data_IF_309548191968
#
_entry.id   IF_309548191968
#
_cell.length_a   1.000
_cell.length_b   1.000
_cell.length_c   1.000
_cell.angle_alpha   90.00
_cell.angle_beta   90.00
_cell.angle_gamma   90.00
#
_symmetry.space_group_name_H-M   'P 1'
#
loop_
_entity.id
_entity.type
_entity.pdbx_description
1 polymer ?
#
# COMPACT_ATOMS: atom_id res chain seq x y z
N UNK A 1 12.58 28.11 -5.44
CA UNK A 1 11.56 27.81 -4.74
C UNK A 1 11.66 26.28 -4.15
N UNK A 2 11.33 26.54 -3.09
CA UNK A 2 11.73 24.55 -2.82
C UNK A 2 10.12 23.87 -2.90
N UNK A 3 10.37 22.59 -3.85
CA UNK A 3 9.00 21.97 -3.90
C UNK A 3 9.37 21.04 -2.47
N UNK A 4 8.39 21.55 -1.83
CA UNK A 4 7.91 20.15 -0.79
C UNK A 4 6.95 19.07 -1.39
N UNK A 5 7.53 17.73 -0.94
CA UNK A 5 6.87 16.47 -1.06
C UNK A 5 5.28 17.14 -0.60
N UNK A 6 4.41 16.63 -1.15
CA UNK A 6 3.41 16.56 -0.16
C UNK A 6 3.17 15.49 0.68
N UNK A 7 3.06 16.07 1.92
CA UNK A 7 2.32 15.20 3.20
C UNK A 7 1.54 13.67 2.41
N UNK A 8 1.91 12.78 2.77
CA UNK A 8 1.07 11.41 2.60
C UNK A 8 -0.68 12.02 2.76
N UNK A 9 -1.42 11.79 2.26
CA UNK A 9 -3.47 12.08 2.62
C UNK A 9 -3.73 10.76 2.24
N UNK A 10 -4.86 10.36 3.39
CA UNK A 10 -5.47 9.28 2.91
C UNK A 10 -7.38 9.57 3.36
N UNK A 11 -7.80 9.84 2.94
CA UNK A 11 -9.52 10.17 3.12
C UNK A 11 -10.18 8.66 2.89
N UNK A 12 -11.12 8.59 3.77
CA UNK A 12 -12.02 7.54 3.22
C UNK A 12 -13.23 7.91 2.86
N UNK A 13 -14.21 7.08 2.29
CA UNK A 13 -15.44 7.54 2.31
C UNK A 13 -16.49 5.82 2.90
N UNK A 14 -16.63 6.17 4.03
CA UNK A 14 -17.36 5.04 4.86
C UNK A 14 -18.90 4.72 4.13
N UNK A 15 -19.24 5.33 3.88
CA UNK A 15 -20.34 4.70 3.02
C UNK A 15 -20.06 4.08 1.72
N UNK A 16 -19.16 4.00 0.95
CA UNK A 16 -19.22 3.39 -0.15
C UNK A 16 -17.84 2.54 0.68
N UNK A 17 -17.45 2.30 1.39
CA UNK A 17 -16.19 1.47 1.50
C UNK A 17 -15.26 1.40 1.01
N UNK A 18 -14.43 3.18 0.72
CA UNK A 18 -13.61 3.55 -0.04
C UNK A 18 -12.89 4.14 0.33
N UNK A 19 -11.10 3.90 0.00
CA UNK A 19 -10.26 4.58 0.38
C UNK A 19 -9.40 5.16 -0.67
N UNK A 20 -9.14 6.28 -0.50
CA UNK A 20 -8.01 7.42 -1.64
C UNK A 20 -7.30 7.55 -0.81
N UNK A 21 -6.02 7.33 -1.38
CA UNK A 21 -5.12 7.92 -0.69
C UNK A 21 -3.64 8.86 -2.05
N UNK A 22 -2.89 9.54 -1.71
CA UNK A 22 -1.67 10.36 -2.42
C UNK A 22 -0.56 10.05 -1.58
N UNK A 23 0.74 10.27 -2.29
CA UNK A 23 1.84 10.37 -2.25
C UNK A 23 2.50 11.12 -2.89
N UNK A 24 3.85 11.76 -2.52
CA UNK A 24 4.68 12.09 -3.76
C UNK A 24 6.00 11.78 -2.81
N UNK A 25 6.99 10.99 -3.68
CA UNK A 25 7.81 10.43 -2.98
C UNK A 25 9.20 11.19 -4.29
N UNK A 26 10.40 10.83 -3.84
CA UNK A 26 11.61 11.48 -4.45
C UNK A 26 12.63 10.18 -4.82
N UNK A 27 11.62 9.49 -5.85
CA UNK A 27 11.91 8.52 -6.18
C UNK A 27 11.77 7.92 -7.58
N UNK A 28 12.18 7.45 -9.01
CA UNK A 28 12.05 7.46 -10.33
C UNK A 28 10.90 6.29 -10.09
N UNK A 29 9.93 5.95 -11.13
CA UNK A 29 9.32 5.17 -11.66
C UNK A 29 9.24 3.60 -11.20
N UNK A 30 10.39 3.55 -11.81
CA UNK A 30 10.70 2.22 -11.95
C UNK A 30 11.00 1.80 -10.28
N UNK A 31 12.03 2.50 -9.44
CA UNK A 31 12.28 2.16 -8.14
C UNK A 31 10.86 2.30 -7.47
N UNK A 32 9.93 3.16 -7.68
CA UNK A 32 9.09 3.46 -7.12
C UNK A 32 7.83 1.99 -6.95
N UNK A 33 8.08 1.38 -7.72
CA UNK A 33 7.06 -0.04 -8.50
C UNK A 33 7.75 -1.25 -7.52
N UNK A 34 8.84 -1.30 -7.80
CA UNK A 34 9.62 -1.80 -6.90
C UNK A 34 9.47 -2.59 -5.60
N UNK A 35 9.52 -1.33 -4.80
CA UNK A 35 8.87 -1.03 -3.47
C UNK A 35 7.24 -1.43 -3.03
N UNK A 36 6.48 -1.18 -4.35
CA UNK A 36 5.32 -1.56 -3.98
C UNK A 36 4.98 -3.34 -4.11
N UNK A 37 5.75 -3.64 -5.00
CA UNK A 37 5.85 -5.02 -4.94
C UNK A 37 7.18 -6.16 -4.69
N UNK A 38 7.31 -5.97 -3.78
CA UNK A 38 8.40 -6.35 -3.32
C UNK A 38 8.73 -6.90 -1.76
N UNK A 39 10.36 -7.19 -1.71
CA UNK A 39 10.27 -7.47 -0.08
C UNK A 39 10.54 -6.04 0.63
N UNK A 40 10.85 -5.30 -0.13
CA UNK A 40 10.44 -4.07 0.45
C UNK A 40 9.11 -3.23 1.06
N UNK A 41 8.24 -4.01 0.84
CA UNK A 41 7.07 -3.95 1.68
C UNK A 41 7.41 -4.01 3.04
N UNK A 42 8.03 -4.44 3.69
CA UNK A 42 8.26 -4.68 5.53
C UNK A 42 9.04 -3.56 5.94
N UNK A 43 9.54 -2.84 4.74
CA UNK A 43 10.10 -1.58 5.06
C UNK A 43 8.96 -0.43 5.37
N UNK A 44 7.47 -0.73 4.47
CA UNK A 44 7.20 0.52 5.06
C UNK A 44 5.71 0.17 5.51
N UNK A 45 5.27 -1.16 5.04
CA UNK A 45 3.80 -1.34 6.14
C UNK A 45 4.15 -1.82 7.49
N UNK A 46 4.34 -0.63 8.07
CA UNK A 46 4.67 -0.40 9.15
C UNK A 46 3.95 0.49 10.11
N UNK A 47 3.24 0.43 11.42
CA UNK A 47 2.36 1.58 12.00
C UNK A 47 3.55 1.29 13.36
N UNK A 48 4.73 1.70 13.82
CA UNK A 48 5.00 1.97 15.01
C UNK A 48 3.86 1.62 16.10
N UNK A 49 4.17 0.64 17.39
CA UNK A 49 3.05 0.52 18.33
C UNK A 49 1.87 -0.14 17.62
N UNK A 50 1.85 -0.61 16.60
CA UNK A 50 0.33 -1.18 15.90
C UNK A 50 0.60 -2.40 15.21
N UNK A 51 0.97 -2.08 14.06
CA UNK A 51 1.56 -3.29 13.20
C UNK A 51 3.09 -3.41 12.56
N UNK A 52 3.76 -4.23 12.13
CA UNK A 52 4.77 -4.09 11.72
C UNK A 52 5.21 -5.54 11.19
N UNK A 53 4.88 -5.50 9.59
CA UNK A 53 5.28 -6.29 8.35
C UNK A 53 6.45 -6.83 8.50
N UNK A 54 6.94 -8.14 8.43
CA UNK A 54 8.19 -8.76 8.47
C UNK A 54 8.14 -9.37 7.21
N UNK A 55 7.45 -10.38 6.47
CA UNK A 55 7.74 -11.16 5.36
C UNK A 55 6.53 -10.84 4.58
N UNK A 56 7.04 -10.79 3.35
CA UNK A 56 6.64 -10.56 1.92
C UNK A 56 6.90 -11.52 0.84
N UNK A 57 6.30 -12.61 0.32
CA UNK A 57 6.05 -13.14 -0.87
C UNK A 57 5.50 -12.89 -2.30
N UNK A 58 5.66 -13.18 -3.51
CA UNK A 58 5.04 -12.69 -4.50
C UNK A 58 5.32 -13.30 -5.60
N UNK A 59 4.30 -13.22 -6.90
CA UNK A 59 4.82 -13.45 -7.79
C UNK A 59 4.10 -12.18 -8.63
N UNK A 60 5.11 -11.16 -9.37
CA UNK A 60 4.34 -10.28 -9.67
C UNK A 60 3.77 -10.28 -11.07
N UNK A 61 2.75 -10.78 -11.15
CA UNK A 61 2.02 -10.96 -12.62
C UNK A 61 0.43 -11.21 -12.94
N UNK A 62 -0.10 -10.82 -13.70
CA UNK A 62 -1.54 -11.31 -13.72
C UNK A 62 -1.99 -12.54 -13.11
N UNK A 63 -2.79 -12.73 -11.68
CA UNK A 63 -3.17 -14.41 -11.57
C UNK A 63 -1.84 -14.90 -10.51
N UNK A 64 -0.79 -14.25 -10.32
CA UNK A 64 0.08 -14.21 -9.40
C UNK A 64 -0.32 -14.01 -7.72
N UNK A 65 0.46 -15.10 -7.24
CA UNK A 65 -0.35 -14.83 -5.60
C UNK A 65 0.55 -13.92 -4.92
N UNK A 66 0.23 -12.78 -3.93
CA UNK A 66 1.10 -12.48 -2.92
C UNK A 66 0.60 -12.92 -1.39
N UNK A 67 1.82 -12.78 -0.34
CA UNK A 67 1.32 -12.93 0.50
C UNK A 67 2.40 -12.06 1.95
N UNK A 68 2.02 -11.33 2.97
CA UNK A 68 2.51 -11.06 3.81
C UNK A 68 2.46 -11.46 5.51
N UNK A 69 2.87 -11.24 5.92
CA UNK A 69 3.19 -11.38 7.81
C UNK A 69 3.32 -10.84 8.39
N UNK A 70 3.54 -10.59 9.83
CA UNK A 70 4.14 -9.84 10.86
C UNK A 70 3.39 -9.95 12.07
N UNK A 71 3.25 -8.74 12.76
CA UNK A 71 2.90 -8.94 14.00
C UNK A 71 1.82 -7.71 14.20
N UNK A 72 0.55 -7.90 14.72
CA UNK A 72 -0.40 -6.87 14.46
C UNK A 72 -1.34 -6.73 15.99
N UNK A 73 -1.28 -5.84 16.12
CA UNK A 73 -1.89 -5.49 17.86
C UNK A 73 -1.43 -6.80 18.89
N UNK A 74 -0.08 -6.73 18.46
CA UNK A 74 0.50 -7.79 19.84
C UNK A 74 0.28 -9.58 19.04
N UNK A 75 -0.22 -9.49 18.03
CA UNK A 75 -0.58 -11.31 17.57
C UNK A 75 -0.31 -11.30 16.51
N UNK A 76 0.11 -12.38 15.80
CA UNK A 76 0.37 -12.95 14.46
C UNK A 76 -0.50 -12.49 13.71
N UNK A 77 0.08 -12.25 12.65
CA UNK A 77 -1.43 -11.62 11.28
C UNK A 77 -0.47 -11.82 9.93
N UNK A 78 -1.85 -12.16 8.86
CA UNK A 78 -1.28 -12.57 7.70
C UNK A 78 -2.53 -12.02 6.64
N UNK A 79 -1.71 -11.61 5.67
CA UNK A 79 -2.28 -10.81 4.64
C UNK A 79 -2.10 -11.83 3.02
N UNK A 80 -3.24 -11.84 2.19
CA UNK A 80 -2.99 -12.87 0.81
C UNK A 80 -3.48 -11.84 -0.22
N UNK A 81 -3.30 -11.96 -1.07
CA UNK A 81 -3.98 -11.75 -1.98
C UNK A 81 -4.03 -12.51 -3.89
N UNK A 82 -4.11 -11.90 -4.58
CA UNK A 82 -4.09 -11.86 -6.01
C UNK A 82 -3.54 -10.92 -7.12
N UNK A 83 -2.38 -10.63 -7.64
CA UNK A 83 -2.02 -9.81 -8.83
C UNK A 83 -3.37 -9.73 -10.00
N UNK A 84 -4.18 -8.66 -9.97
CA UNK A 84 -5.08 -8.76 -11.41
C UNK A 84 -4.84 -7.73 -12.46
N UNK A 85 -3.81 -6.92 -11.71
CA UNK A 85 -3.68 -6.12 -12.92
C UNK A 85 -2.37 -5.62 -12.97
N UNK A 86 -1.28 -6.14 -13.88
CA UNK A 86 0.42 -5.06 -13.65
C UNK A 86 0.71 -4.75 -14.79
N UNK A 87 0.87 -3.26 -14.49
CA UNK A 87 1.48 -2.40 -16.02
C UNK A 87 2.43 -1.63 -15.50
N UNK A 88 3.85 -2.19 -15.45
CA UNK A 88 4.74 -1.92 -14.44
C UNK A 88 5.37 -0.75 -15.96
N UNK A 89 5.78 0.54 -15.15
CA UNK A 89 6.06 0.17 -13.78
C UNK A 89 5.01 1.98 -13.17
N UNK A 90 3.61 1.54 -13.88
CA UNK A 90 2.71 2.73 -13.98
C UNK A 90 1.55 2.09 -13.07
N UNK A 91 0.92 1.10 -13.47
CA UNK A 91 0.02 0.45 -12.30
C UNK A 91 0.08 -1.10 -11.90
N UNK A 92 -0.75 -1.18 -10.79
CA UNK A 92 -0.52 -2.73 -9.90
C UNK A 92 -1.86 -2.51 -9.61
N UNK A 93 -2.47 -3.53 -9.39
CA UNK A 93 -4.02 -3.88 -8.95
C UNK A 93 -3.21 -4.88 -8.40
N UNK A 94 -4.19 -5.00 -7.14
CA UNK A 94 -4.10 -6.83 -6.42
C UNK A 94 -5.24 -6.79 -5.07
N UNK A 95 -6.11 -7.85 -5.26
CA UNK A 95 -6.75 -8.08 -4.03
C UNK A 95 -6.06 -8.10 -2.87
N UNK A 96 -7.02 -7.88 -1.55
CA UNK A 96 -6.22 -8.39 -0.31
C UNK A 96 -7.30 -8.54 0.35
N UNK A 97 -6.80 -9.55 1.59
CA UNK A 97 -7.88 -10.41 2.35
C UNK A 97 -6.48 -10.79 3.59
N UNK A 98 -7.28 -10.82 4.95
CA UNK A 98 -6.59 -11.25 5.84
C UNK A 98 -6.94 -12.46 5.68
N UNK A 99 -5.66 -13.46 6.31
CA UNK A 99 -5.92 -14.94 6.25
C UNK A 99 -6.62 -15.34 7.08
N UNK A 100 -7.61 -16.33 6.48
CA UNK A 100 -8.81 -16.90 7.68
C UNK A 100 -10.31 -16.14 7.95
N UNK A 101 -9.86 -14.60 7.22
CA UNK A 101 -11.31 -14.13 7.69
C UNK A 101 -12.66 -14.67 6.21
N UNK A 102 -13.50 -14.46 7.00
CA UNK A 102 -14.74 -14.73 6.22
C UNK A 102 -14.72 -13.23 5.20
N UNK A 103 -14.75 -12.17 5.60
CA UNK A 103 -14.75 -11.52 4.52
C UNK A 103 -14.17 -11.23 3.22
N UNK A 104 -15.12 -10.65 2.43
CA UNK A 104 -14.56 -10.89 0.89
C UNK A 104 -13.27 -10.42 0.97
N UNK A 105 -12.68 -10.35 -0.49
CA UNK A 105 -11.43 -9.64 -0.55
C UNK A 105 -11.93 -8.07 -0.92
N UNK A 106 -10.78 -6.95 -0.87
CA UNK A 106 -11.08 -5.65 -0.49
C UNK A 106 -9.81 -5.80 -2.55
N UNK A 107 -9.65 -4.58 -2.76
CA UNK A 107 -8.89 -4.22 -3.72
C UNK A 107 -8.46 -3.18 -3.82
N UNK A 108 -7.28 -3.16 -3.85
CA UNK A 108 -5.90 -2.41 -3.59
C UNK A 108 -5.83 -2.12 -5.39
N UNK A 109 -5.59 -0.53 -5.92
CA UNK A 109 -5.16 -0.42 -7.42
C UNK A 109 -4.32 0.97 -7.01
N UNK A 110 -2.49 0.60 -7.33
CA UNK A 110 -1.85 1.97 -7.37
C UNK A 110 -1.41 2.44 -8.71
N UNK A 111 -1.88 3.78 -8.75
CA UNK A 111 -1.42 4.45 -9.93
C UNK A 111 -0.17 5.18 -9.87
N UNK A 112 0.86 4.82 -10.37
CA UNK A 112 2.48 5.96 -10.37
C UNK A 112 2.34 6.94 -11.48
N UNK A 113 2.37 7.75 -11.18
CA UNK A 113 2.70 9.11 -12.28
C UNK A 113 3.85 10.04 -11.87
N UNK A 114 4.63 10.31 -13.05
CA UNK A 114 6.01 10.83 -12.70
C UNK A 114 5.62 12.68 -12.72
N UNK A 115 5.96 13.58 -12.05
CA UNK A 115 5.56 14.85 -11.66
C UNK A 115 6.83 15.61 -11.09
N UNK A 116 7.00 16.50 -11.97
CA UNK A 116 8.27 17.57 -11.53
C UNK A 116 9.20 16.50 -10.75
N UNK A 117 10.02 15.69 -11.91
CA UNK A 117 10.85 14.90 -11.04
C UNK A 117 10.55 13.64 -9.79
N UNK A 118 9.45 13.81 -9.78
CA UNK A 118 9.19 13.26 -8.32
C UNK A 118 7.68 11.96 -9.14
N UNK A 119 7.87 11.01 -8.17
CA UNK A 119 6.82 10.00 -8.76
C UNK A 119 5.50 10.65 -7.29
N UNK A 120 4.47 10.65 -7.90
CA UNK A 120 2.71 10.49 -7.27
C UNK A 120 2.38 9.36 -7.51
N UNK A 121 2.22 8.37 -6.08
CA UNK A 121 1.26 6.87 -5.92
C UNK A 121 -0.04 8.15 -5.51
N UNK A 122 -0.84 6.71 -6.59
CA UNK A 122 -2.16 7.27 -6.20
C UNK A 122 -3.31 6.19 -5.73
N UNK A 123 -3.59 5.58 -5.21
CA UNK A 123 -3.70 4.55 -4.22
C UNK A 123 -5.61 4.24 -4.03
N UNK A 124 -6.03 3.38 -4.70
CA UNK A 124 -7.45 3.42 -4.57
C UNK A 124 -7.50 2.02 -3.82
N UNK A 125 -8.30 1.73 -2.58
CA UNK A 125 -8.79 0.64 -1.47
C UNK A 125 -10.30 0.40 -1.74
N UNK A 126 -10.77 0.01 -2.34
CA UNK A 126 -12.00 -0.61 -2.45
C UNK A 126 -12.98 -1.92 -2.10
N UNK A 127 -14.27 -1.68 -1.54
CA UNK A 127 -14.95 -2.87 -1.14
C UNK A 127 -14.92 -3.43 0.35
N UNK A 128 -15.12 -2.52 1.10
CA UNK A 128 -15.06 -2.25 2.64
C UNK A 128 -16.48 -2.46 2.73
N UNK A 129 -16.85 -3.52 3.46
CA UNK A 129 -18.16 -3.58 4.14
C UNK A 129 -18.31 -3.38 5.79
N UNK A 130 -17.33 -2.89 6.68
CA UNK A 130 -17.06 -2.56 7.97
C UNK A 130 -16.69 -1.02 7.43
N UNK A 131 -17.39 -0.21 8.46
CA UNK A 131 -17.21 1.03 8.40
C UNK A 131 -15.75 1.54 9.95
N UNK A 132 -15.57 0.42 11.03
CA UNK A 132 -14.41 0.50 11.50
C UNK A 132 -13.34 0.26 10.20
N UNK A 133 -13.22 -1.16 10.09
CA UNK A 133 -12.43 -1.86 9.07
C UNK A 133 -11.52 -0.49 8.16
N UNK A 134 -12.40 0.26 7.43
CA UNK A 134 -12.22 0.47 6.12
C UNK A 134 -11.44 2.67 7.07
N UNK A 135 -11.95 2.94 8.30
CA UNK A 135 -11.24 3.68 8.64
C UNK A 135 -9.94 3.63 9.17
N UNK A 136 -9.70 2.44 9.79
CA UNK A 136 -8.31 2.14 10.53
C UNK A 136 -7.44 1.73 9.47
N UNK A 137 -8.08 1.16 8.18
CA UNK A 137 -7.04 0.99 7.09
C UNK A 137 -6.58 1.93 6.40
N UNK A 138 -7.60 2.93 6.47
CA UNK A 138 -7.47 4.29 6.03
C UNK A 138 -6.01 4.86 6.81
N UNK A 139 -6.28 4.92 7.95
CA UNK A 139 -5.15 5.80 8.73
C UNK A 139 -3.50 4.81 8.96
N UNK A 140 -4.05 3.67 8.44
CA UNK A 140 -3.02 2.95 8.12
C UNK A 140 -2.00 2.84 6.94
N UNK A 141 -2.66 3.50 5.92
CA UNK A 141 -2.50 3.81 4.24
C UNK A 141 -1.31 5.32 4.68
N UNK A 142 -2.42 5.87 5.25
CA UNK A 142 -1.21 7.72 5.36
C UNK A 142 -0.49 7.05 6.00
N UNK A 143 0.13 6.64 7.25
CA UNK A 143 1.22 6.11 8.25
C UNK A 143 2.16 5.26 7.19
N UNK A 144 1.78 4.26 6.40
CA UNK A 144 2.69 3.47 5.59
C UNK A 144 3.30 4.18 3.98
N UNK A 145 2.35 5.21 4.01
CA UNK A 145 2.78 6.02 2.78
C UNK A 145 4.49 6.93 3.34
N UNK A 146 3.87 7.55 4.67
CA UNK A 146 5.14 8.49 5.27
C UNK A 146 5.91 7.53 5.42
N UNK A 147 5.76 6.12 5.79
CA UNK A 147 7.46 5.58 6.07
C UNK A 147 7.90 5.05 4.78
N UNK A 148 6.98 5.31 3.47
CA UNK A 148 7.65 4.58 2.20
C UNK A 148 8.51 5.69 1.78
N UNK A 149 7.73 6.88 1.73
CA UNK A 149 8.07 8.30 1.48
C UNK A 149 10.13 8.60 1.95
N UNK A 150 10.29 8.32 3.39
CA UNK A 150 10.99 8.06 4.04
C UNK A 150 12.15 7.00 3.75
N UNK A 151 11.66 5.88 3.22
CA UNK A 151 12.29 4.57 3.17
C UNK A 151 13.20 4.97 1.35
N UNK A 152 12.47 5.82 1.08
CA UNK A 152 12.53 6.12 -0.80
C UNK A 152 13.91 7.07 -0.86
N UNK A 153 13.67 8.05 0.04
CA UNK A 153 14.13 9.40 0.18
C UNK A 153 15.49 9.48 0.58
N UNK A 154 15.74 8.41 1.58
CA UNK A 154 17.03 7.48 2.54
C UNK A 154 18.22 6.64 1.35
N UNK A 155 17.00 5.78 0.19
CA UNK A 155 17.67 4.51 -0.21
C UNK A 155 18.10 4.92 -1.56
N UNK A 156 18.48 5.27 -2.18
CA UNK A 156 19.26 6.01 -3.37
C UNK A 156 19.69 4.27 -3.97
#
# INVERSE_FOLDING_TARGET
MSHESSAPRAVADLTEGLILATVEVAAPLERVFEALASRDITAWWVRPGVFDTREWSGEVRVGGAWRASGIGGGRPYALEGEFTEVDRPRKLTHTWRAVGSPAASTHVSYLLEKVEGQTRITLRHAGFTSRETCLNTCRGWETSFDALAKVLAAGR
#
